data_IF_146135064878
#
_entry.id   IF_146135064878
#
_cell.length_a   1.000
_cell.length_b   1.000
_cell.length_c   1.000
_cell.angle_alpha   90.00
_cell.angle_beta   90.00
_cell.angle_gamma   90.00
#
_symmetry.space_group_name_H-M   'P 1'
#
loop_
_entity.id
_entity.type
_entity.pdbx_description
1 polymer ?
#
# COMPACT_ATOMS: atom_id res chain seq x y z
N UNK A 1 21.66 2.55 -10.53
CA UNK A 1 22.42 2.71 -8.86
C UNK A 1 21.67 1.72 -8.19
N UNK A 2 21.47 0.12 -7.70
CA UNK A 2 20.95 -0.28 -6.62
C UNK A 2 20.80 0.65 -5.52
N UNK A 3 19.22 0.64 -5.18
CA UNK A 3 19.43 1.57 -3.83
C UNK A 3 19.61 0.80 -2.60
N UNK A 4 20.03 -0.69 -2.70
CA UNK A 4 20.29 -1.79 -1.31
C UNK A 4 21.35 -1.30 -0.78
N UNK A 5 21.11 -1.10 1.01
CA UNK A 5 22.19 -0.75 1.69
C UNK A 5 22.76 -2.24 2.29
N UNK A 6 24.06 -2.06 2.56
CA UNK A 6 24.75 -3.02 3.32
C UNK A 6 25.42 -2.58 4.46
N UNK A 7 25.62 -3.13 5.36
CA UNK A 7 26.45 -2.95 6.82
C UNK A 7 25.74 -1.76 7.50
N UNK A 8 24.43 -1.19 7.36
CA UNK A 8 23.95 -0.55 7.76
C UNK A 8 23.32 -0.53 9.10
N UNK A 9 22.84 0.60 9.64
CA UNK A 9 21.75 0.43 11.08
C UNK A 9 20.46 0.44 10.47
N UNK A 10 19.41 -0.05 11.55
CA UNK A 10 18.13 -0.06 10.97
C UNK A 10 17.44 1.37 11.85
N UNK A 11 17.59 2.63 11.11
CA UNK A 11 17.65 4.01 12.07
C UNK A 11 17.00 4.43 10.92
N UNK A 12 16.15 5.38 11.29
CA UNK A 12 15.44 6.90 10.75
C UNK A 12 15.94 7.09 9.33
N UNK A 13 17.52 7.44 8.95
CA UNK A 13 17.98 7.64 7.99
C UNK A 13 17.95 6.33 6.98
N UNK A 14 17.74 5.36 7.18
CA UNK A 14 18.09 4.07 6.64
C UNK A 14 15.97 3.99 5.95
N UNK A 15 15.67 4.45 6.93
CA UNK A 15 14.10 3.94 6.07
C UNK A 15 13.88 5.52 5.09
N UNK A 16 14.43 7.01 5.33
CA UNK A 16 14.29 8.22 4.72
C UNK A 16 14.70 7.62 3.20
N UNK A 17 16.36 7.00 2.97
CA UNK A 17 16.90 6.78 2.37
C UNK A 17 15.91 5.70 1.04
N UNK A 18 15.12 4.43 1.84
CA UNK A 18 14.32 3.90 0.99
C UNK A 18 12.95 4.90 0.29
N UNK A 19 12.57 5.88 1.52
CA UNK A 19 10.97 6.38 1.04
C UNK A 19 11.65 7.02 -0.20
N UNK A 20 13.24 7.56 -0.48
CA UNK A 20 13.49 9.16 -1.28
C UNK A 20 13.48 7.46 -2.97
N UNK A 21 13.47 6.92 -2.42
CA UNK A 21 13.60 5.62 -3.69
C UNK A 21 12.29 5.19 -4.28
N UNK A 22 11.60 5.08 -3.27
CA UNK A 22 10.35 5.03 -3.41
C UNK A 22 9.63 5.75 -4.41
N UNK A 23 9.97 7.77 -4.33
CA UNK A 23 9.97 8.79 -4.42
C UNK A 23 9.92 8.72 -5.36
N UNK A 24 11.63 8.08 -6.23
CA UNK A 24 12.27 8.35 -7.31
C UNK A 24 11.35 7.08 -8.73
N UNK A 25 10.59 5.95 -7.98
CA UNK A 25 9.88 4.97 -8.53
C UNK A 25 8.77 5.68 -8.91
N UNK A 26 7.86 6.26 -8.16
CA UNK A 26 6.83 6.93 -8.36
C UNK A 26 7.22 8.67 -9.23
N UNK A 27 7.51 8.86 -9.46
CA UNK A 27 8.49 9.76 -10.62
C UNK A 27 7.74 8.57 -11.81
N UNK A 28 8.33 7.73 -11.85
CA UNK A 28 8.10 7.21 -13.34
C UNK A 28 6.71 7.19 -13.82
N UNK A 29 5.32 6.77 -13.02
CA UNK A 29 4.42 7.02 -13.04
C UNK A 29 3.69 8.46 -14.03
N UNK A 30 2.63 7.77 -15.27
CA UNK A 30 2.06 9.55 -15.84
C UNK A 30 1.46 10.15 -14.53
N UNK A 31 1.45 11.24 -14.60
CA UNK A 31 0.21 12.10 -14.20
C UNK A 31 -0.71 12.01 -14.97
N UNK A 32 -1.92 11.46 -13.92
CA UNK A 32 -3.55 11.27 -14.08
C UNK A 32 -4.57 11.71 -12.97
N UNK A 33 -5.74 12.24 -13.59
CA UNK A 33 -6.57 12.82 -12.61
C UNK A 33 -7.22 12.26 -11.79
N UNK A 34 -7.07 10.38 -12.00
CA UNK A 34 -7.35 9.70 -11.19
C UNK A 34 -6.57 8.62 -10.44
N UNK A 35 -5.69 8.77 -10.68
CA UNK A 35 -4.53 7.86 -9.83
C UNK A 35 -3.25 8.59 -9.63
N UNK A 36 -3.38 8.78 -8.06
CA UNK A 36 -1.84 8.75 -7.07
C UNK A 36 -0.61 8.53 -7.84
N UNK A 37 0.14 9.17 -7.71
CA UNK A 37 1.78 8.87 -8.71
C UNK A 37 2.26 7.94 -6.85
N UNK A 38 1.85 6.54 -6.73
CA UNK A 38 3.18 5.61 -5.66
C UNK A 38 4.30 4.98 -6.08
N UNK A 39 4.77 4.87 -5.58
CA UNK A 39 6.21 3.75 -5.66
C UNK A 39 6.47 2.90 -4.78
N UNK A 40 6.85 1.64 -4.51
CA UNK A 40 6.90 0.81 -3.46
C UNK A 40 8.47 -0.02 -4.23
N UNK A 41 8.69 -0.49 -3.32
CA UNK A 41 9.89 -1.40 -2.91
C UNK A 41 9.76 -2.59 -2.15
N UNK A 42 9.80 -3.85 -2.54
CA UNK A 42 9.87 -5.28 -1.38
C UNK A 42 11.55 -5.07 -1.16
N UNK A 43 11.43 -5.47 -0.26
CA UNK A 43 13.09 -5.81 0.38
C UNK A 43 13.33 -7.32 1.55
N UNK A 44 14.33 -7.64 1.15
CA UNK A 44 14.90 -8.66 2.46
C UNK A 44 16.06 -7.89 3.16
N UNK A 45 15.48 -7.95 4.46
CA UNK A 45 16.29 -7.31 5.32
C UNK A 45 16.98 -8.55 6.13
N UNK A 46 18.04 -8.53 6.28
CA UNK A 46 18.78 -9.54 7.15
C UNK A 46 19.56 -9.05 8.50
N UNK A 47 19.41 -9.52 9.29
CA UNK A 47 20.59 -9.37 10.30
C UNK A 47 22.00 -9.54 10.23
N UNK A 48 22.83 -8.60 10.46
CA UNK A 48 24.42 -8.98 10.59
C UNK A 48 24.92 -8.90 11.59
N UNK A 49 24.85 -9.86 12.89
CA UNK A 49 25.08 -9.32 14.42
C UNK A 49 27.02 -9.05 14.23
N UNK A 50 27.58 -8.01 14.73
CA UNK A 50 28.85 -8.00 14.37
C UNK A 50 29.76 -8.34 15.63
N UNK A 51 29.03 -7.92 16.75
CA UNK A 51 29.27 -7.59 18.36
C UNK A 51 27.93 -7.47 19.05
N UNK A 52 28.15 -7.77 20.74
CA UNK A 52 26.76 -7.36 21.18
C UNK A 52 26.35 -5.83 21.32
N UNK A 53 27.45 -5.22 21.24
CA UNK A 53 26.99 -3.68 20.95
C UNK A 53 26.77 -2.91 19.50
N UNK A 54 27.26 -3.58 18.66
CA UNK A 54 26.44 -3.10 17.11
C UNK A 54 26.11 -4.18 16.10
N UNK A 55 24.85 -3.75 15.95
CA UNK A 55 23.49 -4.56 15.60
C UNK A 55 23.96 -3.84 13.60
N UNK A 56 24.10 -4.55 12.55
CA UNK A 56 24.33 -4.06 11.33
C UNK A 56 23.22 -4.85 10.67
N UNK A 57 23.03 -4.63 9.39
CA UNK A 57 21.71 -5.28 8.36
C UNK A 57 22.81 -5.28 6.89
N UNK A 58 21.79 -5.85 6.19
CA UNK A 58 22.31 -6.27 4.83
C UNK A 58 20.87 -6.53 4.34
N UNK A 59 20.83 -5.02 3.48
CA UNK A 59 19.48 -4.98 2.63
C UNK A 59 19.62 -5.90 1.42
N UNK A 60 18.68 -6.59 0.63
CA UNK A 60 18.49 -7.00 -1.17
C UNK A 60 17.26 -6.74 -1.30
N UNK A 61 16.90 -5.90 -2.89
CA UNK A 61 15.59 -5.42 -3.23
C UNK A 61 15.01 -6.74 -3.91
N UNK A 62 13.98 -6.88 -3.30
CA UNK A 62 13.14 -8.27 -3.97
C UNK A 62 12.91 -7.78 -5.41
N UNK A 63 12.07 -6.84 -5.37
CA UNK A 63 11.17 -6.54 -6.53
C UNK A 63 11.15 -4.91 -6.00
N UNK A 64 10.19 -3.77 -7.13
CA UNK A 64 9.93 -2.34 -7.06
C UNK A 64 8.47 -2.47 -7.75
N UNK A 65 7.94 -1.48 -7.37
CA UNK A 65 6.92 -1.28 -8.18
C UNK A 65 6.37 0.16 -8.02
N UNK A 66 5.71 0.63 -9.17
CA UNK A 66 5.38 2.30 -9.43
C UNK A 66 3.73 1.84 -10.08
N UNK A 67 3.01 3.11 -9.72
CA UNK A 67 1.44 3.07 -10.50
C UNK A 67 1.70 2.93 -11.63
N UNK A 68 0.55 2.26 -12.02
CA UNK A 68 0.66 1.95 -13.22
C UNK A 68 1.99 1.33 -14.76
N UNK A 69 2.69 0.66 -13.74
CA UNK A 69 4.34 0.19 -13.96
C UNK A 69 3.22 -1.46 -14.81
N UNK A 70 2.46 -1.84 -14.12
CA UNK A 70 2.12 -3.19 -15.30
C UNK A 70 0.71 -2.59 -15.40
N UNK A 71 0.28 -3.37 -16.81
CA UNK A 71 -1.20 -3.05 -17.71
C UNK A 71 -2.30 -3.02 -16.53
N UNK A 72 -3.19 -1.96 -16.97
CA UNK A 72 -4.45 -1.73 -15.92
C UNK A 72 -4.20 -1.10 -15.20
N UNK A 73 -5.35 -0.59 -14.25
CA UNK A 73 -5.71 -0.05 -13.03
C UNK A 73 -4.80 -0.86 -11.62
N UNK A 74 -3.40 -0.38 -11.99
CA UNK A 74 -2.36 -1.38 -11.10
C UNK A 74 -1.63 -0.33 -9.71
N UNK A 75 -1.51 -0.59 -8.73
CA UNK A 75 -1.29 0.71 -7.79
C UNK A 75 -0.02 -0.35 -7.45
N UNK A 76 1.26 0.33 -6.73
CA UNK A 76 2.70 0.12 -6.76
C UNK A 76 3.02 -0.61 -6.04
N UNK A 77 2.17 -1.40 -5.01
CA UNK A 77 2.44 -2.24 -4.07
C UNK A 77 2.11 -3.90 -4.59
N UNK A 78 1.04 -3.51 -5.63
CA UNK A 78 0.60 -4.77 -6.76
C UNK A 78 1.32 -4.85 -7.70
N UNK A 79 2.01 -3.94 -8.44
CA UNK A 79 2.93 -4.01 -9.38
C UNK A 79 4.37 -4.67 -8.64
N UNK A 80 4.82 -3.94 -7.49
CA UNK A 80 5.88 -4.57 -6.87
C UNK A 80 5.68 -6.52 -6.36
N UNK A 81 4.71 -7.16 -6.05
CA UNK A 81 4.36 -8.10 -5.74
C UNK A 81 3.82 -8.92 -6.89
N UNK A 82 3.43 -8.45 -7.95
CA UNK A 82 3.29 -9.35 -9.19
C UNK A 82 4.49 -9.57 -10.26
N UNK A 83 5.00 -8.77 -10.12
CA UNK A 83 6.54 -8.96 -10.95
C UNK A 83 7.73 -9.61 -9.86
N UNK A 84 7.59 -9.74 -8.94
CA UNK A 84 8.47 -10.92 -7.74
C UNK A 84 7.53 -12.42 -7.81
N UNK A 85 6.59 -12.40 -8.41
CA UNK A 85 5.83 -13.67 -8.39
C UNK A 85 6.02 -14.29 -9.69
N UNK A 86 5.97 -13.27 -10.82
CA UNK A 86 6.54 -13.47 -12.14
C UNK A 86 7.50 -14.11 -12.54
N UNK A 87 8.45 -13.09 -11.49
CA UNK A 87 10.10 -13.58 -12.14
C UNK A 87 10.28 -14.90 -11.28
N UNK A 88 9.57 -15.50 -10.59
CA UNK A 88 9.25 -17.10 -10.24
C UNK A 88 8.72 -18.04 -11.29
N UNK A 89 7.93 -17.72 -11.86
CA UNK A 89 7.03 -18.22 -12.71
C UNK A 89 5.84 -18.26 -11.85
N UNK A 90 4.97 -17.54 -11.08
CA UNK A 90 3.59 -17.78 -10.00
C UNK A 90 3.21 -16.49 -11.19
N UNK A 91 1.56 -16.73 -10.30
CA UNK A 91 0.85 -15.19 -9.93
C UNK A 91 0.73 -14.74 -8.76
N UNK A 92 0.47 -13.45 -8.80
CA UNK A 92 0.42 -12.90 -7.32
C UNK A 92 0.13 -13.37 -6.39
N UNK A 93 -0.93 -14.43 -6.45
CA UNK A 93 -1.96 -14.59 -5.50
C UNK A 93 -0.92 -15.99 -5.04
N UNK A 94 -0.14 -16.30 -5.49
CA UNK A 94 0.72 -17.26 -4.41
C UNK A 94 2.40 -16.65 -4.58
N UNK A 95 2.60 -15.62 -4.18
CA UNK A 95 3.98 -14.67 -3.77
C UNK A 95 4.54 -15.63 -2.82
N UNK A 96 3.30 -15.73 -1.82
CA UNK A 96 3.71 -16.37 -0.51
C UNK A 96 4.50 -17.45 -0.48
N UNK A 97 4.55 -18.36 -1.30
CA UNK A 97 5.16 -19.72 -1.83
C UNK A 97 6.36 -19.49 -2.31
N UNK A 98 6.54 -18.08 -2.73
CA UNK A 98 8.08 -17.86 -2.82
C UNK A 98 8.97 -16.70 -1.85
N UNK A 99 8.32 -16.03 -1.54
CA UNK A 99 9.13 -15.16 -0.45
C UNK A 99 10.15 -15.74 0.10
N UNK A 100 11.38 -15.17 0.23
CA UNK A 100 12.48 -15.67 1.41
C UNK A 100 11.70 -16.32 2.74
N UNK A 101 11.33 -17.77 3.22
CA UNK A 101 11.13 -18.54 4.44
C UNK A 101 11.97 -17.73 5.71
N UNK A 102 10.99 -17.64 7.18
CA UNK A 102 12.00 -16.80 7.89
C UNK A 102 12.81 -18.59 8.31
N UNK A 103 14.24 -18.06 8.91
CA UNK A 103 15.09 -18.68 9.19
C UNK A 103 14.18 -19.92 10.16
N UNK A 104 14.94 -21.16 10.07
CA UNK A 104 14.44 -22.34 10.99
C UNK A 104 14.35 -22.26 12.07
N UNK A 105 13.88 -21.79 13.44
CA UNK A 105 14.08 -21.75 14.37
C UNK A 105 15.36 -22.67 14.83
N UNK A 106 16.42 -22.15 14.85
CA UNK A 106 17.65 -23.20 15.42
C UNK A 106 16.81 -24.05 16.89
N UNK A 107 16.88 -25.58 16.37
CA UNK A 107 16.38 -26.12 17.28
C UNK A 107 17.08 -26.20 18.61
N UNK A 108 16.39 -25.55 19.81
CA UNK A 108 17.13 -25.31 20.88
C UNK A 108 17.03 -26.59 21.84
N UNK A 109 18.29 -27.54 21.65
CA UNK A 109 18.64 -28.53 22.24
C UNK A 109 18.74 -28.34 23.66
N UNK A 110 17.99 -28.82 24.54
CA UNK A 110 17.96 -28.29 25.91
C UNK A 110 19.36 -28.04 26.64
N UNK A 111 20.46 -28.44 25.99
CA UNK A 111 21.77 -28.31 26.54
C UNK A 111 21.85 -26.74 26.08
N UNK A 112 21.91 -26.25 25.07
CA UNK A 112 22.54 -24.75 24.78
C UNK A 112 21.46 -23.67 25.68
N UNK A 113 22.36 -22.51 26.21
CA UNK A 113 21.99 -22.03 26.51
C UNK A 113 20.96 -20.71 26.07
N UNK A 114 20.12 -19.99 25.91
CA UNK A 114 19.97 -18.93 25.06
C UNK A 114 20.15 -17.92 24.34
N UNK A 115 21.20 -17.73 25.02
CA UNK A 115 21.84 -16.25 25.06
C UNK A 115 23.36 -16.80 23.27
N UNK A 116 23.51 -17.96 23.32
CA UNK A 116 24.79 -18.35 22.35
C UNK A 116 24.63 -18.45 21.32
N UNK A 117 23.47 -18.66 20.42
CA UNK A 117 23.18 -18.86 19.26
C UNK A 117 22.61 -17.66 18.28
N UNK A 118 23.65 -16.73 17.31
CA UNK A 118 23.14 -15.80 16.99
C UNK A 118 22.25 -16.05 15.79
N UNK A 119 20.29 -15.81 16.00
CA UNK A 119 19.57 -15.98 15.22
C UNK A 119 19.70 -15.44 13.89
N UNK A 120 20.09 -15.39 12.75
CA UNK A 120 20.23 -14.88 11.90
C UNK A 120 18.92 -14.18 11.44
N UNK A 121 18.15 -13.25 11.75
CA UNK A 121 17.34 -12.52 11.80
C UNK A 121 16.62 -11.93 10.14
N UNK A 122 16.17 -12.18 9.46
CA UNK A 122 15.51 -12.32 8.77
C UNK A 122 14.05 -11.41 8.40
N UNK A 123 13.72 -9.99 8.27
CA UNK A 123 12.85 -10.22 7.76
C UNK A 123 11.95 -9.61 6.44
N UNK A 124 10.56 -9.46 5.67
CA UNK A 124 10.48 -9.01 4.20
C UNK A 124 9.71 -7.76 5.12
N UNK A 125 10.38 -6.64 4.27
CA UNK A 125 9.80 -5.52 4.65
C UNK A 125 9.26 -4.87 2.93
N UNK A 126 7.69 -3.75 3.04
CA UNK A 126 7.63 -3.50 2.36
C UNK A 126 7.92 -1.65 2.28
N UNK A 127 8.51 -1.07 1.57
CA UNK A 127 8.74 0.61 1.84
C UNK A 127 7.63 0.96 0.43
N UNK A 128 6.72 1.57 0.78
CA UNK A 128 5.99 2.39 -0.11
C UNK A 128 5.43 4.10 0.34
N UNK A 129 5.32 5.16 -0.86
CA UNK A 129 5.43 6.31 -0.65
C UNK A 129 4.12 7.21 0.22
N UNK A 130 2.68 5.68 0.13
CA UNK A 130 1.64 5.91 0.44
C UNK A 130 1.22 4.89 1.60
N UNK A 131 0.49 5.22 2.32
CA UNK A 131 -0.25 4.47 3.14
C UNK A 131 -1.50 3.09 1.91
N UNK A 132 -1.16 1.76 2.45
CA UNK A 132 -1.46 0.67 1.43
C UNK A 132 -2.80 0.76 1.84
N UNK A 133 -3.89 1.08 0.92
CA UNK A 133 -4.99 0.93 0.42
C UNK A 133 -6.00 0.00 0.81
N UNK A 134 -6.90 0.61 2.36
CA UNK A 134 -7.77 -0.87 2.68
C UNK A 134 -8.96 -0.67 1.27
N UNK A 135 -9.56 -0.06 0.91
CA UNK A 135 -10.71 -0.24 -0.24
C UNK A 135 -10.09 0.13 -1.44
N UNK A 136 -10.80 -0.19 -2.45
CA UNK A 136 -10.37 0.35 -4.03
C UNK A 136 -11.96 0.59 -4.60
N UNK A 137 -12.18 2.06 -5.08
CA UNK A 137 -12.89 2.39 -5.66
C UNK A 137 -13.65 1.43 -6.86
N UNK A 138 -12.52 1.11 -7.60
CA UNK A 138 -12.43 0.18 -8.79
C UNK A 138 -12.92 -1.02 -8.73
N UNK A 139 -12.91 -1.76 -7.19
CA UNK A 139 -13.35 -2.89 -6.94
C UNK A 139 -12.61 -4.50 -6.68
N UNK A 140 -11.14 -3.49 -7.70
CA UNK A 140 -10.22 -4.51 -7.66
C UNK A 140 -9.48 -4.38 -6.00
N UNK A 141 -9.12 -6.14 -5.73
CA UNK A 141 -8.15 -6.40 -4.42
C UNK A 141 -7.55 -5.15 -3.84
N UNK A 142 -7.89 -4.62 -2.74
CA UNK A 142 -6.63 -3.35 -2.09
C UNK A 142 -5.51 -3.55 -1.22
N UNK A 143 -4.47 -2.92 -1.87
CA UNK A 143 -3.04 -3.38 -1.39
C UNK A 143 -3.05 -4.06 0.15
N UNK A 144 -3.87 -3.40 0.99
CA UNK A 144 -3.49 -4.35 2.45
C UNK A 144 -3.62 -5.71 2.54
N UNK A 145 -4.69 -5.91 2.16
CA UNK A 145 -5.44 -7.31 1.70
C UNK A 145 -4.46 -7.85 0.64
N UNK A 146 -3.57 -7.96 0.00
CA UNK A 146 -2.46 -8.34 -0.75
C UNK A 146 -1.15 -8.62 -0.45
N UNK A 147 -1.12 -7.60 0.45
CA UNK A 147 -0.32 -7.56 1.43
C UNK A 147 -0.20 -8.57 3.08
N UNK A 148 -1.35 -8.74 3.43
CA UNK A 148 -1.89 -9.53 4.23
C UNK A 148 -1.73 -11.69 3.39
N UNK A 149 -2.08 -11.79 2.14
CA UNK A 149 -2.25 -12.64 1.27
C UNK A 149 -0.96 -13.37 1.15
N UNK A 150 0.32 -12.38 1.10
CA UNK A 150 1.64 -13.04 1.86
C UNK A 150 1.78 -14.14 2.57
N UNK A 151 1.25 -13.71 3.77
CA UNK A 151 1.30 -14.46 5.24
C UNK A 151 0.34 -15.62 5.08
N UNK A 152 -0.86 -15.63 4.10
CA UNK A 152 -1.32 -17.19 4.01
C UNK A 152 -0.65 -17.89 3.14
N UNK A 153 0.00 -19.23 4.08
CA UNK A 153 0.09 -20.38 3.25
C UNK A 153 -0.68 -20.76 2.29
N UNK A 154 -0.82 -20.81 0.86
CA UNK A 154 -1.20 -21.81 -0.36
C UNK A 154 -1.81 -23.02 0.30
N UNK A 155 -2.82 -23.31 1.17
CA UNK A 155 -2.90 -24.75 1.47
C UNK A 155 -2.93 -25.40 0.24
N UNK A 156 -2.24 -26.63 -0.07
CA UNK A 156 -2.73 -27.24 -1.32
C UNK A 156 -4.33 -27.68 -1.27
N UNK A 157 -4.88 -27.53 -2.19
CA UNK A 157 -6.04 -27.67 -2.42
C UNK A 157 -7.32 -28.66 -1.83
N UNK A 158 -8.36 -28.43 -1.72
CA UNK A 158 -9.40 -29.55 -1.53
C UNK A 158 -9.23 -30.61 -0.23
N UNK A 159 -10.31 -29.85 0.87
CA UNK A 159 -11.17 -30.28 1.35
C UNK A 159 -11.64 -29.85 2.77
N UNK A 160 -12.98 -29.61 2.47
CA UNK A 160 -14.22 -28.79 3.28
C UNK A 160 -13.97 -29.41 4.51
N UNK A 161 -14.12 -28.00 6.04
CA UNK A 161 -13.89 -28.44 7.02
C UNK A 161 -12.36 -28.74 7.95
N UNK A 162 -12.04 -28.00 8.44
CA UNK A 162 -11.83 -27.80 9.47
C UNK A 162 -11.33 -26.36 10.50
N UNK A 163 -12.29 -25.97 11.01
CA UNK A 163 -11.71 -25.20 12.33
C UNK A 163 -10.89 -26.29 12.96
N UNK A 164 -9.86 -25.66 13.01
CA UNK A 164 -8.90 -26.22 14.36
C UNK A 164 -8.36 -25.04 15.25
N UNK A 165 -8.36 -25.23 15.90
CA UNK A 165 -7.72 -24.02 17.09
C UNK A 165 -6.17 -23.75 16.45
N UNK A 166 -5.87 -22.76 15.73
CA UNK A 166 -4.56 -22.32 15.51
C UNK A 166 -3.63 -21.33 17.00
N UNK A 167 -3.92 -22.03 17.89
CA UNK A 167 -3.30 -21.67 19.50
C UNK A 167 -2.26 -22.21 19.85
N UNK A 168 -1.68 -23.21 18.24
CA UNK A 168 -0.11 -23.88 18.73
C UNK A 168 0.83 -22.60 17.56
N UNK A 169 1.53 -21.78 18.58
CA UNK A 169 3.28 -21.81 18.35
C UNK A 169 2.72 -20.02 17.25
N UNK A 170 3.43 -19.09 17.84
CA UNK A 170 3.66 -18.21 16.72
C UNK A 170 4.80 -18.29 16.17
N UNK A 171 4.81 -19.42 15.28
CA UNK A 171 6.04 -19.96 14.58
C UNK A 171 6.07 -18.79 13.16
N UNK A 172 6.93 -18.53 13.18
CA UNK A 172 6.89 -17.15 12.05
C UNK A 172 6.48 -17.48 10.78
N UNK A 173 5.03 -17.02 10.47
CA UNK A 173 4.09 -16.83 9.20
C UNK A 173 4.96 -16.09 8.36
N UNK A 174 5.62 -17.31 7.80
CA UNK A 174 5.97 -16.40 6.41
C UNK A 174 5.19 -15.26 5.69
N UNK A 175 5.75 -14.76 5.17
CA UNK A 175 5.22 -13.22 4.14
C UNK A 175 5.69 -12.16 4.36
N UNK A 176 5.03 -10.84 4.31
CA UNK A 176 5.91 -9.34 4.19
C UNK A 176 5.24 -9.16 6.10
N UNK A 177 6.40 -8.88 6.67
CA UNK A 177 6.88 -8.91 8.07
C UNK A 177 6.28 -7.08 8.18
N UNK A 178 6.92 -5.97 8.04
CA UNK A 178 6.47 -4.75 7.97
C UNK A 178 6.40 -4.00 6.73
N UNK A 179 5.63 -2.88 7.29
CA UNK A 179 5.52 -1.48 6.07
C UNK A 179 5.67 -0.41 6.80
N UNK A 180 6.81 0.15 6.07
CA UNK A 180 7.23 1.28 6.05
C UNK A 180 6.06 2.43 4.60
N UNK A 181 5.64 3.90 5.74
CA UNK A 181 5.02 4.43 4.38
C UNK A 181 4.95 5.96 4.90
N UNK A 182 5.28 6.79 4.03
CA UNK A 182 5.50 8.35 4.01
C UNK A 182 4.66 9.20 4.46
N UNK A 183 3.35 8.88 3.88
CA UNK A 183 1.90 9.80 3.76
C UNK A 183 0.98 8.83 4.35
N UNK A 184 0.10 9.21 5.26
CA UNK A 184 -1.49 8.49 5.40
C UNK A 184 -2.43 8.86 4.16
N UNK A 185 -3.19 7.57 4.01
CA UNK A 185 -4.50 8.20 3.07
C UNK A 185 -4.83 9.33 3.63
N UNK A 186 -5.60 10.74 2.40
CA UNK A 186 -6.13 11.43 2.22
C UNK A 186 -7.58 11.45 2.82
N UNK A 187 -7.89 11.91 4.54
CA UNK A 187 -9.25 11.40 5.30
C UNK A 187 -9.17 10.56 6.22
N UNK A 188 -8.26 9.69 6.17
CA UNK A 188 -7.96 9.02 7.70
C UNK A 188 -7.54 9.56 8.75
N UNK A 189 -7.09 10.82 8.84
CA UNK A 189 -6.53 11.74 9.77
C UNK A 189 -7.65 11.50 10.88
N UNK A 190 -9.35 11.28 10.72
CA UNK A 190 -10.18 11.54 12.12
C UNK A 190 -11.10 10.65 11.53
N UNK A 191 -10.73 9.34 10.83
CA UNK A 191 -11.92 8.28 10.41
C UNK A 191 -11.22 7.16 10.49
N UNK A 192 -10.24 6.84 10.85
CA UNK A 192 -9.35 5.44 10.98
C UNK A 192 -8.81 5.00 9.88
N UNK A 193 -7.55 4.19 9.76
CA UNK A 193 -7.12 3.86 8.76
C UNK A 193 -7.73 2.51 8.45
N UNK A 194 -8.74 2.00 7.72
CA UNK A 194 -8.90 0.86 7.09
C UNK A 194 -7.51 -0.06 6.65
N UNK A 195 -6.58 0.20 6.24
CA UNK A 195 -5.58 -0.38 5.16
C UNK A 195 -4.29 -0.77 6.75
N UNK A 196 -4.16 0.35 7.60
CA UNK A 196 -3.62 -0.42 8.46
C UNK A 196 -4.63 -1.39 9.70
N UNK A 197 -5.40 -1.08 9.37
CA UNK A 197 -6.36 -2.36 10.56
C UNK A 197 -6.05 -3.33 10.01
N UNK A 198 -6.15 -3.53 8.55
CA UNK A 198 -6.15 -4.85 8.24
C UNK A 198 -4.51 -5.39 8.38
N UNK A 199 -3.96 -4.38 8.41
CA UNK A 199 -1.82 -5.19 8.16
C UNK A 199 -2.13 -5.43 10.31
N UNK A 200 -2.70 -4.63 11.21
CA UNK A 200 -2.74 -5.12 12.61
C UNK A 200 -3.31 -6.35 13.01
N UNK A 201 -4.89 -6.70 12.48
CA UNK A 201 -5.62 -7.95 12.20
C UNK A 201 -4.42 -8.87 11.52
N UNK A 202 -3.47 -8.98 10.64
CA UNK A 202 -2.89 -10.10 10.69
C UNK A 202 -1.60 -10.16 10.59
N UNK A 203 -1.24 -9.29 11.98
CA UNK A 203 0.21 -9.18 12.54
C UNK A 203 0.72 -8.60 11.52
N UNK A 204 1.25 -7.93 10.72
CA UNK A 204 2.14 -6.82 10.17
C UNK A 204 2.36 -5.68 10.54
N UNK A 205 3.40 -5.43 11.16
CA UNK A 205 4.09 -4.37 11.64
C UNK A 205 3.74 -3.24 10.78
N UNK A 206 3.51 -2.10 10.88
CA UNK A 206 3.79 -0.67 10.16
C UNK A 206 4.34 0.46 10.53
N UNK A 207 4.66 0.95 10.46
CA UNK A 207 5.13 2.58 10.25
C UNK A 207 5.20 3.40 10.05
N UNK A 208 4.42 5.22 10.25
CA UNK A 208 4.86 6.01 9.08
C UNK A 208 5.85 6.72 9.46
N UNK A 209 6.80 7.22 8.66
CA UNK A 209 8.15 7.31 8.38
C UNK A 209 7.94 8.82 7.66
N UNK A 210 7.89 9.77 9.04
CA UNK A 210 7.56 11.42 8.90
C UNK A 210 8.60 11.85 8.08
N UNK A 211 8.82 13.65 7.81
CA UNK A 211 9.74 14.41 6.99
C UNK A 211 9.63 14.70 5.22
N UNK A 212 8.62 13.38 5.28
CA UNK A 212 8.41 13.90 3.10
C UNK A 212 7.28 13.50 2.74
N UNK A 213 5.92 14.57 3.71
CA UNK A 213 4.66 14.43 3.27
C UNK A 213 4.53 15.19 2.45
N UNK A 214 5.25 16.57 2.23
CA UNK A 214 5.18 17.54 1.20
C UNK A 214 5.76 16.99 0.01
N UNK A 215 6.81 16.64 0.01
CA UNK A 215 7.27 15.75 -1.50
C UNK A 215 6.53 14.82 -1.75
N UNK A 216 6.13 13.89 -0.96
CA UNK A 216 4.93 12.58 -1.50
C UNK A 216 3.43 13.09 -1.91
N UNK A 217 3.11 14.16 -1.46
CA UNK A 217 1.74 14.31 -1.88
C UNK A 217 2.10 15.37 -3.10
N UNK A 218 2.73 16.11 -2.95
CA UNK A 218 2.99 17.19 -4.26
C UNK A 218 2.90 15.91 -5.46
N UNK A 219 4.29 14.87 -5.68
CA UNK A 219 4.40 14.36 -6.48
C UNK A 219 3.03 13.21 -6.80
N UNK A 220 2.48 12.79 -5.67
CA UNK A 220 1.15 11.80 -5.86
C UNK A 220 0.28 12.39 -6.37
N UNK A 221 -0.49 13.92 -5.95
CA UNK A 221 -1.51 14.19 -6.82
C UNK A 221 -0.88 14.81 -7.84
N UNK A 222 0.22 14.69 -8.38
CA UNK A 222 0.48 15.59 -9.58
C UNK A 222 -0.43 15.27 -11.09
N UNK A 223 -1.26 15.74 -11.79
CA UNK A 223 -1.82 15.46 -12.83
C UNK A 223 -3.69 15.60 -12.37
N UNK A 224 -3.85 15.87 -11.11
CA UNK A 224 -4.82 15.61 -10.52
C UNK A 224 -5.21 17.58 -10.22
N UNK A 225 -6.30 17.65 -11.26
CA UNK A 225 -6.49 19.11 -11.49
C UNK A 225 -6.40 19.96 -10.86
N UNK A 226 -5.74 21.71 -10.84
CA UNK A 226 -5.59 22.53 -9.96
C UNK A 226 -7.48 22.87 -9.43
N UNK A 227 -8.10 22.28 -9.52
CA UNK A 227 -9.83 22.22 -8.64
C UNK A 227 -9.13 23.18 -7.42
N UNK A 228 -8.51 23.10 -6.62
CA UNK A 228 -8.61 23.29 -5.31
C UNK A 228 -7.92 24.73 -4.70
N UNK A 229 -6.80 24.76 -6.04
CA UNK A 229 -5.87 26.02 -5.72
C UNK A 229 -6.88 27.58 -6.23
N UNK A 230 -7.75 27.68 -7.11
CA UNK A 230 -8.20 28.99 -7.43
C UNK A 230 -9.39 29.53 -7.00
N UNK A 231 -9.59 28.64 -5.90
CA UNK A 231 -10.95 29.09 -4.78
C UNK A 231 -10.28 29.97 -3.74
N UNK A 232 -8.93 30.26 -3.47
CA UNK A 232 -8.58 31.13 -2.67
C UNK A 232 -8.30 32.49 -2.93
N UNK A 233 -8.28 32.78 -4.11
CA UNK A 233 -8.58 34.44 -4.92
C UNK A 233 -9.62 35.01 -5.29
N UNK A 234 -10.67 33.84 -5.09
CA UNK A 234 -12.05 34.48 -5.65
C UNK A 234 -13.10 34.72 -4.57
N UNK A 235 -12.42 34.25 -3.53
CA UNK A 235 -13.07 34.34 -2.13
C UNK A 235 -13.25 35.91 -1.76
N UNK A 236 -12.39 36.40 -1.73
CA UNK A 236 -12.52 38.06 -1.09
C UNK A 236 -13.48 39.35 -1.64
N UNK A 237 -13.70 38.80 -3.05
CA UNK A 237 -14.97 40.13 -3.66
C UNK A 237 -16.48 39.65 -3.86
N UNK A 238 -16.82 38.39 -3.56
CA UNK A 238 -17.95 37.98 -3.51
C UNK A 238 -19.19 37.93 -2.09
N UNK A 239 -18.32 38.25 -0.84
CA UNK A 239 -18.37 38.90 0.45
C UNK A 239 -19.37 39.60 0.60
N UNK A 240 -20.40 40.27 -0.44
CA UNK A 240 -20.84 41.87 -0.40
C UNK A 240 -22.16 41.51 -1.31
N UNK A 241 -22.74 40.49 -1.17
CA UNK A 241 -24.36 40.00 -1.37
C UNK A 241 -25.08 38.45 -0.60
N UNK A 242 -25.48 38.77 0.18
CA UNK A 242 -26.31 38.04 0.88
C UNK A 242 -27.88 37.88 0.47
N UNK A 243 -28.11 37.13 -0.50
CA UNK A 243 -29.89 36.86 -0.20
C UNK A 243 -29.98 35.40 -1.21
N UNK A 244 -30.58 34.66 -0.53
CA UNK A 244 -31.29 33.21 -1.07
C UNK A 244 -30.53 32.39 -2.49
N UNK A 245 -30.81 31.26 -1.79
CA UNK A 245 -31.15 29.92 -2.99
C UNK A 245 -29.78 28.99 -3.27
N UNK A 246 -30.15 27.67 -2.75
CA UNK A 246 -29.34 26.55 -2.49
C UNK A 246 -29.91 25.62 -3.84
N UNK A 247 -28.92 25.90 -4.68
CA UNK A 247 -29.05 25.02 -5.89
C UNK A 247 -27.75 24.30 -6.38
N UNK A 248 -27.32 23.15 -6.45
CA UNK A 248 -26.67 22.10 -7.31
C UNK A 248 -26.62 22.69 -8.61
N UNK A 249 -26.16 23.08 -9.32
CA UNK A 249 -25.70 23.40 -10.65
C UNK A 249 -25.23 22.96 -11.36
N UNK A 250 -25.96 21.73 -12.86
CA UNK A 250 -25.72 20.68 -13.18
C UNK A 250 -25.41 21.02 -14.32
N UNK A 251 -24.92 22.09 -15.04
CA UNK A 251 -24.58 22.97 -16.17
C UNK A 251 -23.43 22.78 -16.34
N UNK A 252 -22.54 21.90 -16.43
CA UNK A 252 -21.38 21.31 -17.37
C UNK A 252 -21.10 20.04 -18.05
N UNK A 253 -21.92 19.66 -18.31
CA UNK A 253 -21.84 17.91 -18.93
C UNK A 253 -21.94 18.47 -20.36
N UNK A 254 -20.58 18.10 -21.09
CA UNK A 254 -20.56 18.07 -22.53
C UNK A 254 -21.36 17.07 -23.31
N UNK A 255 -22.15 17.76 -24.30
CA UNK A 255 -22.93 17.07 -25.26
C UNK A 255 -23.07 15.40 -25.53
N UNK A 256 -21.52 15.16 -25.62
CA UNK A 256 -21.05 13.71 -25.40
C UNK A 256 -21.27 13.24 -24.44
N UNK A 257 -20.75 13.35 -23.63
CA UNK A 257 -21.10 12.87 -22.39
C UNK A 257 -22.39 12.88 -21.71
N UNK A 258 -23.15 13.77 -22.52
CA UNK A 258 -24.92 13.53 -22.42
C UNK A 258 -25.50 12.41 -23.28
N UNK A 259 -24.68 12.12 -24.45
CA UNK A 259 -25.13 10.89 -25.27
C UNK A 259 -24.92 9.55 -24.68
N UNK A 260 -23.61 9.60 -24.01
CA UNK A 260 -23.00 8.11 -23.31
C UNK A 260 -23.50 7.88 -22.30
N UNK A 261 -23.83 9.24 -21.43
CA UNK A 261 -24.78 8.56 -20.34
C UNK A 261 -26.10 8.17 -20.57
N UNK A 262 -27.27 8.48 -21.85
CA UNK A 262 -28.46 8.10 -22.14
C UNK A 262 -28.59 6.44 -22.44
N UNK A 263 -27.20 6.18 -23.22
CA UNK A 263 -26.66 4.51 -23.76
C UNK A 263 -26.49 3.60 -22.95
N UNK A 264 -26.64 4.21 -21.51
CA UNK A 264 -26.39 3.09 -20.35
C UNK A 264 -27.40 2.66 -19.96
N UNK A 265 -27.74 1.24 -19.71
CA UNK A 265 -29.45 0.77 -18.80
C UNK A 265 -29.18 1.28 -17.69
N UNK A 266 -30.33 1.77 -16.93
CA UNK A 266 -30.39 2.22 -15.54
C UNK A 266 -30.69 1.50 -14.80
N UNK A 267 -30.02 1.44 -13.58
CA UNK A 267 -30.50 0.31 -12.14
C UNK A 267 -31.94 0.76 -12.09
N UNK A 268 -33.46 -0.22 -11.73
CA UNK A 268 -34.31 -0.27 -11.23
C UNK A 268 -34.79 0.33 -10.23
N UNK A 269 -33.45 0.44 -9.31
CA UNK A 269 -34.05 1.23 -7.84
C UNK A 269 -33.75 2.82 -8.20
N UNK A 270 -33.80 3.03 -8.96
CA UNK A 270 -33.61 4.80 -8.72
C UNK A 270 -35.67 5.24 -9.07
N UNK A 271 -36.52 4.63 -9.23
CA UNK A 271 -37.70 4.60 -9.93
C UNK A 271 -38.92 4.98 -8.94
N UNK A 272 -38.28 5.42 -7.38
CA UNK A 272 -39.10 5.54 -6.61
C UNK A 272 -38.95 6.96 -5.81
N UNK A 273 -38.55 7.98 -6.47
CA UNK A 273 -38.69 9.11 -5.99
C UNK A 273 -38.84 10.51 -7.01
N UNK A 274 -39.74 10.24 -7.80
CA UNK A 274 -40.47 11.75 -8.38
C UNK A 274 -41.75 11.63 -8.40
N UNK A 275 -42.70 12.11 -7.43
CA UNK A 275 -44.08 12.06 -7.60
C UNK A 275 -44.37 12.99 -8.94
N UNK A 276 -45.47 13.24 -9.43
CA UNK A 276 -45.92 14.07 -10.19
C UNK A 276 -46.42 15.28 -9.82
N UNK A 277 -45.89 15.73 -10.80
CA UNK A 277 -46.68 17.93 -10.48
C UNK A 277 -47.37 18.07 -11.48
N UNK A 278 -48.73 18.90 -11.44
CA UNK A 278 -49.39 18.85 -11.77
C UNK A 278 -49.26 20.76 -12.08
#
# INVERSE_FOLDING_TARGET
MDPALTSHKNDYQTHLHYLRACLSLAQQSPPKPTNFRVGAILLLRTRKALTPSTETYNDAILSTGYTLELPGNTHAEQCALAKYAASHGLTEERIGDVLPPPPPSAFVTPSQSPNDTPQQEQRIILYVTMEPCGKRLSGNTPCAARIVQTRRRSSPSNTAASSVNDSAGRASRGGIDKVYFGVKEPGTFVGGSVGCGMLDEAGVEWEVVEGMEEEILKLATAGHGQAGEKKTEKKEEEAKVVDGGQGTNVDDITEEERRRQAALPRNPKKRMMEGPLD
#
